data_IF_222301300184
#
_entry.id   IF_222301300184
#
_cell.length_a   1.000
_cell.length_b   1.000
_cell.length_c   1.000
_cell.angle_alpha   90.00
_cell.angle_beta   90.00
_cell.angle_gamma   90.00
#
_symmetry.space_group_name_H-M   'P 1'
#
loop_
_entity.id
_entity.type
_entity.pdbx_description
1 polymer ?
#
# COMPACT_ATOMS: atom_id res chain seq x y z
N UNK A 1 23.94 -9.42 5.36
CA UNK A 1 23.65 -7.84 4.96
C UNK A 1 22.86 -8.61 4.44
N UNK A 2 21.68 -9.89 3.90
CA UNK A 2 20.61 -9.56 2.54
C UNK A 2 19.09 -9.45 3.07
N UNK A 3 19.00 -9.93 4.55
CA UNK A 3 17.70 -10.46 4.69
C UNK A 3 16.92 -8.59 5.39
N UNK A 4 17.98 -7.67 5.78
CA UNK A 4 18.18 -6.56 5.89
C UNK A 4 17.39 -5.50 4.88
N UNK A 5 17.59 -5.86 3.89
CA UNK A 5 17.10 -5.32 2.25
C UNK A 5 15.89 -5.50 1.61
N UNK A 6 15.42 -6.58 1.69
CA UNK A 6 14.42 -7.36 1.58
C UNK A 6 13.11 -7.22 2.44
N UNK A 7 13.14 -6.73 3.53
CA UNK A 7 12.03 -6.75 4.58
C UNK A 7 11.44 -5.47 4.48
N UNK A 8 12.27 -4.18 4.21
CA UNK A 8 11.74 -3.15 3.51
C UNK A 8 11.79 -2.35 2.20
N UNK A 9 11.77 -3.46 1.10
CA UNK A 9 11.82 -3.29 -0.24
C UNK A 9 10.38 -3.06 -0.77
N UNK A 10 9.62 -3.18 0.31
CA UNK A 10 7.91 -3.20 -0.41
C UNK A 10 7.25 -1.86 0.09
N UNK A 11 7.67 -0.86 -0.60
CA UNK A 11 7.22 0.49 -0.55
C UNK A 11 6.41 1.31 -1.59
N UNK A 12 5.37 2.37 -1.11
CA UNK A 12 4.77 3.31 -1.73
C UNK A 12 4.50 4.85 -1.39
N UNK A 13 4.65 5.82 -1.97
CA UNK A 13 4.20 7.19 -1.67
C UNK A 13 3.23 7.53 -2.55
N UNK A 14 2.40 8.03 -1.06
CA UNK A 14 0.97 8.57 -1.77
C UNK A 14 1.23 10.36 -1.59
N UNK A 15 0.43 11.08 -2.23
CA UNK A 15 -0.02 12.69 -1.88
C UNK A 15 -0.78 12.48 -0.42
N UNK A 16 -0.05 13.78 0.61
CA UNK A 16 -1.10 13.52 1.50
C UNK A 16 -2.09 14.12 1.81
N UNK A 17 -2.27 15.57 0.58
CA UNK A 17 -3.49 16.13 0.19
C UNK A 17 -4.43 15.41 -0.67
N UNK A 18 -4.19 14.39 -1.32
CA UNK A 18 -5.83 13.94 -2.11
C UNK A 18 -5.13 12.29 -1.95
N UNK A 19 -4.28 11.54 -1.46
CA UNK A 19 -4.24 10.34 -1.15
C UNK A 19 -3.77 9.45 -2.59
N UNK A 20 -3.67 10.50 -3.40
CA UNK A 20 -2.94 9.97 -4.78
C UNK A 20 -1.40 8.87 -5.13
N UNK A 21 -1.37 7.90 -4.75
CA UNK A 21 0.17 7.13 -4.98
C UNK A 21 0.58 7.69 -6.59
N UNK A 22 1.58 7.80 -5.95
CA UNK A 22 2.73 8.31 -6.77
C UNK A 22 4.01 8.03 -6.95
N UNK A 23 4.02 6.96 -6.46
CA UNK A 23 5.67 5.92 -6.35
C UNK A 23 5.33 4.58 -5.61
N UNK A 24 5.25 3.45 -6.73
CA UNK A 24 5.24 1.80 -6.20
C UNK A 24 6.64 1.32 -6.50
N UNK A 25 7.51 0.75 -5.34
CA UNK A 25 8.64 -0.30 -5.70
C UNK A 25 8.17 -0.79 -6.20
N UNK A 26 9.15 -2.03 -7.38
CA UNK A 26 8.93 -3.24 -7.59
C UNK A 26 8.39 -4.83 -7.24
N UNK A 27 9.27 -4.65 -6.33
CA UNK A 27 8.62 -5.59 -5.16
C UNK A 27 7.18 -5.37 -4.36
N UNK A 28 6.91 -4.49 -4.04
CA UNK A 28 5.01 -4.44 -3.83
C UNK A 28 4.28 -4.65 -4.80
N UNK A 29 4.60 -3.93 -6.02
CA UNK A 29 4.00 -4.38 -7.37
C UNK A 29 3.70 -5.94 -7.54
N UNK A 30 5.54 -6.73 -7.43
CA UNK A 30 4.73 -8.15 -7.08
C UNK A 30 4.26 -8.67 -6.32
N UNK A 31 4.46 -8.37 -5.19
CA UNK A 31 3.33 -8.32 -4.02
C UNK A 31 1.98 -8.34 -3.58
N UNK A 32 1.37 -7.02 -4.91
CA UNK A 32 0.30 -7.04 -5.04
C UNK A 32 -0.28 -7.59 -6.38
N UNK A 33 0.61 -8.50 -7.26
CA UNK A 33 0.22 -9.57 -8.21
C UNK A 33 0.21 -8.49 -9.30
N UNK A 34 0.26 -7.06 -9.19
CA UNK A 34 0.33 -5.91 -10.38
C UNK A 34 1.64 -6.85 -11.75
N UNK A 35 0.92 -6.45 -12.88
CA UNK A 35 2.55 -6.49 -13.97
C UNK A 35 3.36 -6.45 -13.56
N UNK A 36 4.65 -6.62 -13.83
CA UNK A 36 6.18 -5.83 -13.75
C UNK A 36 6.85 -6.63 -15.12
N UNK A 37 6.62 -7.15 -15.59
CA UNK A 37 7.37 -7.74 -16.88
C UNK A 37 8.05 -6.58 -17.82
N UNK A 38 7.77 -5.34 -18.11
CA UNK A 38 8.49 -4.24 -18.72
C UNK A 38 8.51 -3.41 -17.84
N UNK A 39 9.41 -2.02 -17.96
CA UNK A 39 9.49 -0.77 -17.67
C UNK A 39 8.25 -0.24 -17.85
N UNK A 40 7.88 0.00 -18.78
CA UNK A 40 6.34 0.34 -19.09
C UNK A 40 5.32 -0.20 -18.04
N UNK A 41 4.88 -1.33 -17.92
CA UNK A 41 4.54 -1.73 -16.83
C UNK A 41 4.50 -1.04 -15.70
N UNK A 42 5.48 -0.85 -15.43
CA UNK A 42 6.26 -0.74 -13.66
C UNK A 42 5.76 0.92 -13.80
N UNK A 43 5.72 1.79 -14.88
CA UNK A 43 5.37 3.41 -14.86
C UNK A 43 3.52 2.98 -15.06
N UNK A 44 2.86 2.71 -16.07
CA UNK A 44 1.85 2.44 -16.55
C UNK A 44 0.94 1.51 -15.14
N UNK A 45 1.70 0.97 -14.32
CA UNK A 45 0.57 0.14 -13.20
C UNK A 45 -0.58 0.64 -13.06
N UNK A 46 -1.16 0.06 -12.72
CA UNK A 46 -3.30 1.43 -12.27
C UNK A 46 -2.52 1.61 -10.82
N UNK A 47 -2.19 0.41 -10.25
CA UNK A 47 -1.79 1.14 -8.53
C UNK A 47 -1.24 2.70 -8.55
N UNK A 48 -0.27 3.03 -9.37
CA UNK A 48 0.10 4.33 -10.07
C UNK A 48 -1.41 5.29 -10.14
N UNK A 49 -1.08 6.24 -9.37
CA UNK A 49 -2.59 6.92 -9.77
C UNK A 49 -3.95 6.58 -9.15
N UNK A 50 -4.09 5.40 -8.38
CA UNK A 50 -5.11 5.20 -7.47
C UNK A 50 -4.92 6.16 -6.26
N UNK A 51 -6.29 5.94 -5.40
CA UNK A 51 -6.26 6.56 -3.92
C UNK A 51 -5.72 5.36 -2.92
N UNK A 52 -5.04 5.80 -2.03
CA UNK A 52 -4.48 4.89 -1.14
C UNK A 52 -5.67 4.41 -0.65
N UNK A 53 -6.58 4.87 -0.30
CA UNK A 53 -7.88 4.23 0.44
C UNK A 53 -8.48 2.99 -0.22
N UNK A 54 -8.39 3.72 -1.43
CA UNK A 54 -9.27 2.45 -2.09
C UNK A 54 -8.53 0.74 -2.46
N UNK A 55 -7.08 0.96 -2.08
CA UNK A 55 -6.47 -0.43 -1.76
C UNK A 55 -6.15 -0.82 -0.41
N UNK A 56 -6.54 -0.06 0.33
CA UNK A 56 -6.64 -0.77 1.53
C UNK A 56 -8.20 -1.17 2.04
N UNK A 57 -8.11 -2.61 2.28
CA UNK A 57 -9.40 -3.63 2.85
C UNK A 57 -8.74 -4.13 4.31
N UNK A 58 -10.29 -4.67 4.54
CA UNK A 58 -10.11 -5.57 5.82
C UNK A 58 -10.97 -6.83 5.21
N UNK A 59 -11.37 -8.09 6.07
CA UNK A 59 -12.03 -8.99 5.85
C UNK A 59 -13.73 -8.83 5.64
N UNK A 60 -13.82 -7.97 6.88
CA UNK A 60 -15.58 -6.72 6.49
C UNK A 60 -15.20 -5.57 6.11
N UNK A 61 -16.36 -5.00 5.95
CA UNK A 61 -16.57 -3.77 5.33
C UNK A 61 -16.40 -2.79 6.97
N UNK A 62 -16.65 -2.91 7.93
CA UNK A 62 -16.24 -2.47 8.87
C UNK A 62 -15.21 -2.42 9.53
N UNK A 63 -14.57 -3.80 9.27
CA UNK A 63 -12.80 -3.46 9.29
C UNK A 63 -11.94 -2.42 8.63
N UNK A 64 -12.59 -2.69 7.18
CA UNK A 64 -12.11 -1.63 6.00
C UNK A 64 -12.21 -0.23 6.45
N UNK A 65 -13.38 0.00 7.06
CA UNK A 65 -13.65 2.00 7.41
C UNK A 65 -12.83 1.74 8.53
N UNK A 66 -12.54 0.70 9.37
CA UNK A 66 -11.53 0.79 10.72
C UNK A 66 -10.43 1.46 10.12
N UNK A 67 -9.55 0.41 9.51
CA UNK A 67 -8.47 0.73 8.97
C UNK A 67 -8.47 1.84 7.92
N UNK A 68 -9.33 2.37 7.04
CA UNK A 68 -9.40 3.76 6.68
C UNK A 68 -9.33 5.00 7.43
N UNK A 69 -10.68 4.71 8.01
CA UNK A 69 -10.07 6.23 9.46
C UNK A 69 -8.94 6.14 10.57
N UNK A 70 -8.48 4.94 10.31
CA UNK A 70 -6.84 5.13 11.32
C UNK A 70 -5.92 5.54 10.42
N UNK A 71 -6.11 5.62 8.97
CA UNK A 71 -5.01 5.71 8.04
C UNK A 71 -5.42 7.44 7.46
N UNK A 72 -6.84 7.84 7.97
CA UNK A 72 -6.83 9.42 7.74
C UNK A 72 -6.30 10.07 8.96
N UNK A 73 -6.61 9.30 10.08
CA UNK A 73 -6.33 10.33 11.77
C UNK A 73 -4.27 10.07 11.33
N UNK A 74 -3.70 9.54 10.76
CA UNK A 74 -2.75 10.03 10.80
C UNK A 74 -1.91 10.75 10.23
N UNK A 75 -2.88 10.57 9.13
CA UNK A 75 -2.72 11.71 7.99
C UNK A 75 -2.73 13.20 8.25
N UNK A 76 -4.24 13.38 9.18
CA UNK A 76 -5.18 14.77 9.73
C UNK A 76 -3.95 15.12 10.82
N UNK A 77 -3.43 13.75 11.51
CA UNK A 77 -2.38 14.39 12.50
C UNK A 77 -0.92 14.49 12.20
N UNK A 78 -0.27 14.30 11.05
CA UNK A 78 0.97 14.81 10.40
C UNK A 78 1.64 13.84 11.17
N UNK A 79 1.78 12.47 11.70
CA UNK A 79 2.50 11.52 12.23
C UNK A 79 2.55 10.49 12.00
N UNK A 80 3.84 9.81 12.57
CA UNK A 80 4.38 8.41 12.13
C UNK A 80 3.71 7.25 13.19
N UNK A 81 2.78 6.37 12.04
CA UNK A 81 2.34 5.30 13.04
C UNK A 81 2.49 3.81 12.08
N UNK A 82 2.09 3.03 12.67
CA UNK A 82 1.58 1.89 12.08
C UNK A 82 0.29 0.95 12.22
N UNK A 83 -0.04 0.61 10.99
CA UNK A 83 -1.61 -0.11 10.99
C UNK A 83 -1.29 -1.41 10.59
N UNK A 84 -2.42 -2.07 11.40
CA UNK A 84 -2.34 -3.68 10.53
C UNK A 84 -3.62 -3.02 9.53
N UNK A 85 -3.34 -3.94 8.38
CA UNK A 85 -4.50 -4.08 7.51
C UNK A 85 -4.26 -4.52 6.23
N UNK A 86 -5.00 -4.82 5.06
CA UNK A 86 -5.17 -4.99 4.13
C UNK A 86 -5.24 -4.54 3.07
N UNK A 87 -4.27 -5.07 2.02
CA UNK A 87 -3.90 -4.10 0.22
C UNK A 87 -4.84 -5.47 -0.15
N UNK A 88 -5.47 -4.41 -1.42
CA UNK A 88 -5.92 -5.50 -2.64
C UNK A 88 -5.50 -5.79 -3.37
N UNK A 89 -5.36 -7.58 -3.74
CA UNK A 89 -4.45 -7.86 -4.86
C UNK A 89 -5.24 -7.40 -6.12
N UNK A 90 -4.45 -7.10 -7.24
CA UNK A 90 -4.71 -7.17 -8.46
C UNK A 90 -5.55 -8.10 -8.99
N UNK A 91 -6.39 -8.18 -9.39
CA UNK A 91 -7.56 -9.33 -9.97
C UNK A 91 -7.29 -9.73 -10.92
N UNK A 92 -6.29 -9.24 -12.07
CA UNK A 92 -5.94 -9.44 -13.43
C UNK A 92 -4.38 -9.92 -13.10
N UNK A 93 -3.18 -10.28 -11.92
CA UNK A 93 -2.40 -10.91 -11.73
C UNK A 93 -2.61 -12.45 -11.84
N UNK A 94 -1.96 -13.25 -12.71
CA UNK A 94 -2.06 -14.24 -12.96
C UNK A 94 -0.74 -15.07 -12.48
N UNK A 95 0.69 -14.57 -11.98
CA UNK A 95 2.01 -15.16 -12.13
C UNK A 95 2.37 -14.65 -10.76
N UNK A 96 1.76 -14.31 -9.44
CA UNK A 96 2.05 -14.15 -8.39
C UNK A 96 2.63 -14.81 -8.15
N UNK A 97 4.21 -15.40 -7.18
CA UNK A 97 4.23 -16.36 -6.17
C UNK A 97 3.60 -17.02 -5.43
N UNK A 98 3.54 -17.98 -4.97
CA UNK A 98 2.39 -19.04 -4.08
C UNK A 98 2.77 -18.69 -2.98
N UNK A 99 3.51 -17.79 -2.04
CA UNK A 99 4.12 -17.30 -1.35
C UNK A 99 2.84 -16.70 -0.24
N UNK A 100 2.11 -15.96 -0.81
CA UNK A 100 1.04 -14.97 0.02
C UNK A 100 0.25 -15.81 0.53
N UNK A 101 -0.21 -15.68 1.82
CA UNK A 101 -1.18 -15.60 2.82
C UNK A 101 -2.00 -15.03 1.70
N UNK A 102 -3.41 -15.27 0.91
CA UNK A 102 -4.54 -14.88 0.70
C UNK A 102 -5.07 -14.85 1.88
N UNK A 103 -6.05 -13.84 1.77
CA UNK A 103 -7.28 -14.00 2.35
C UNK A 103 -7.89 -13.22 2.05
N UNK A 104 -9.21 -13.43 1.90
CA UNK A 104 -10.86 -13.30 1.25
C UNK A 104 -11.71 -12.20 1.74
N UNK A 105 -12.08 -11.37 1.33
CA UNK A 105 -13.30 -10.50 1.93
C UNK A 105 -14.48 -11.05 1.93
N UNK A 106 -15.47 -10.54 2.38
CA UNK A 106 -17.24 -10.86 2.74
C UNK A 106 -17.67 -11.23 1.02
N UNK A 107 -17.03 -9.89 0.21
CA UNK A 107 -17.30 -9.88 -0.85
C UNK A 107 -16.51 -10.80 -1.82
N UNK A 108 -15.59 -11.78 -1.63
CA UNK A 108 -15.28 -12.27 -2.73
C UNK A 108 -13.57 -11.94 -3.27
N UNK A 109 -13.05 -10.01 -2.46
CA UNK A 109 -12.11 -9.82 -2.73
C UNK A 109 -10.80 -10.36 -2.48
N UNK A 110 -9.65 -10.64 -2.59
CA UNK A 110 -8.67 -11.35 -2.82
C UNK A 110 -8.10 -9.77 -1.81
N UNK A 111 -6.65 -10.21 -0.64
CA UNK A 111 -6.40 -8.91 -0.27
C UNK A 111 -4.99 -9.84 0.58
N UNK A 112 -3.64 -8.86 0.51
CA UNK A 112 -2.68 -9.37 1.44
C UNK A 112 -2.56 -8.47 2.83
N UNK A 113 -3.14 -9.47 3.91
CA UNK A 113 -3.04 -9.01 5.24
C UNK A 113 -1.50 -8.40 5.52
N UNK A 114 -1.20 -6.69 6.25
CA UNK A 114 0.21 -6.71 5.72
C UNK A 114 0.23 -5.36 6.80
N UNK A 115 1.32 -5.48 7.59
CA UNK A 115 1.48 -4.15 8.56
C UNK A 115 2.17 -2.78 7.75
N UNK A 116 1.52 -1.79 7.61
CA UNK A 116 1.37 -0.58 7.25
C UNK A 116 2.44 0.43 8.17
N UNK A 117 3.55 0.66 7.68
CA UNK A 117 4.47 1.66 8.54
C UNK A 117 4.32 3.33 7.83
N UNK A 118 3.54 3.99 8.18
CA UNK A 118 3.66 5.51 7.41
C UNK A 118 4.27 6.44 8.19
N UNK A 119 4.92 7.22 7.48
CA UNK A 119 6.17 8.28 7.85
C UNK A 119 5.68 9.88 6.82
N UNK A 120 5.27 10.73 7.18
CA UNK A 120 5.33 11.79 6.68
C UNK A 120 6.30 12.53 6.04
N UNK A 121 6.17 12.37 5.21
CA UNK A 121 7.55 13.63 4.29
C UNK A 121 7.33 15.07 4.41
N UNK A 122 8.10 15.78 5.83
CA UNK A 122 7.74 17.28 5.31
C UNK A 122 8.00 18.08 4.95
N UNK A 123 8.06 19.31 4.55
CA UNK A 123 8.59 20.37 3.75
C UNK A 123 9.19 20.98 5.05
N UNK A 124 9.95 22.23 4.30
CA UNK A 124 10.40 22.90 5.27
C UNK A 124 9.47 24.28 6.15
N UNK A 125 8.22 23.87 5.85
CA UNK A 125 7.48 24.41 6.78
C UNK A 125 6.82 23.84 7.65
N UNK A 126 7.05 22.61 7.79
CA UNK A 126 7.04 21.30 8.87
C UNK A 126 5.58 20.97 8.30
N UNK A 127 4.96 21.44 6.97
CA UNK A 127 3.89 20.65 6.35
C UNK A 127 4.15 19.39 5.74
N UNK A 128 3.57 18.12 5.66
CA UNK A 128 3.26 16.71 5.34
C UNK A 128 2.58 16.91 4.13
N UNK A 129 3.70 16.64 2.95
CA UNK A 129 3.09 16.83 1.86
C UNK A 129 3.33 15.29 0.56
N UNK A 130 3.77 14.46 1.34
CA UNK A 130 3.80 12.98 0.81
C UNK A 130 3.75 12.06 2.44
N UNK A 131 3.24 10.53 2.02
CA UNK A 131 3.74 9.71 3.26
C UNK A 131 4.33 8.73 2.26
N UNK A 132 5.56 8.17 3.25
CA UNK A 132 6.49 7.06 2.92
C UNK A 132 5.40 6.12 3.65
N UNK A 133 5.41 4.77 2.84
CA UNK A 133 4.74 3.67 3.84
C UNK A 133 5.17 2.51 3.03
N UNK A 134 6.12 1.65 3.85
CA UNK A 134 6.85 0.65 3.91
C UNK A 134 5.46 -0.66 4.50
N UNK A 135 5.53 -1.88 3.78
CA UNK A 135 4.62 -3.17 3.26
C UNK A 135 5.79 -3.94 4.23
N UNK A 136 4.98 -4.29 5.57
CA UNK A 136 5.70 -5.61 6.01
C UNK A 136 4.66 -6.58 5.96
#
# INVERSE_FOLDING_TARGET
>A
MSTFSAAHSKLLIFDAKCGRIQYVTPPLLAYLRYPIRTHRDRLASQLVHMDIVDLLTGESSGETSSIIKSVRQIIAEQSTHSVFGGLLLCPSGRDAPDHIADAVTDGGRKYARSLLHLTPVKDRKDKSQMYVVVVG
#
